data_IF_198845106419
#
_entry.id   IF_198845106419
#
_cell.length_a   1.000
_cell.length_b   1.000
_cell.length_c   1.000
_cell.angle_alpha   90.00
_cell.angle_beta   90.00
_cell.angle_gamma   90.00
#
_symmetry.space_group_name_H-M   'P 1'
#
loop_
_entity.id
_entity.type
_entity.pdbx_description
1 polymer ?
#
# COMPACT_ATOMS: atom_id res chain seq x y z
N UNK A 1 20.84 8.81 -1.36
CA UNK A 1 20.12 10.08 -0.48
C UNK A 1 21.76 10.92 -0.70
N UNK A 2 21.39 12.21 -0.17
CA UNK A 2 22.96 13.05 -0.11
C UNK A 2 23.51 13.08 0.87
N UNK A 3 23.38 11.96 1.94
CA UNK A 3 24.29 11.64 2.73
C UNK A 3 25.65 10.24 1.70
N UNK A 4 24.95 9.74 1.44
CA UNK A 4 25.72 8.56 0.44
C UNK A 4 26.59 9.10 -0.82
N UNK A 5 25.95 10.27 -1.41
CA UNK A 5 26.59 11.78 -2.30
C UNK A 5 27.11 12.10 -1.59
N UNK A 6 28.05 11.90 -0.29
CA UNK A 6 28.99 13.09 0.88
C UNK A 6 28.66 14.34 0.95
N UNK A 7 27.43 14.48 1.09
CA UNK A 7 27.45 15.65 1.40
C UNK A 7 26.77 15.59 2.76
N UNK A 8 27.26 16.63 3.71
CA UNK A 8 27.14 17.06 5.15
C UNK A 8 26.11 17.65 5.39
N UNK A 9 25.16 17.37 5.20
CA UNK A 9 23.75 18.09 5.76
C UNK A 9 22.32 17.00 6.19
N UNK A 10 21.89 17.96 6.87
CA UNK A 10 20.94 17.46 8.06
C UNK A 10 19.43 17.82 7.72
N UNK A 11 18.19 17.01 8.13
CA UNK A 11 17.30 17.23 7.98
C UNK A 11 16.54 18.43 8.30
N UNK A 12 17.24 19.87 8.62
CA UNK A 12 16.91 20.70 9.23
C UNK A 12 17.21 21.85 8.28
N UNK A 13 18.85 21.38 7.29
CA UNK A 13 19.30 22.57 6.38
C UNK A 13 18.17 22.11 4.69
N UNK A 14 17.91 20.89 4.73
CA UNK A 14 16.73 19.93 3.53
C UNK A 14 15.91 21.19 3.69
N UNK A 15 15.08 21.10 5.09
CA UNK A 15 14.13 21.95 5.11
C UNK A 15 14.13 23.32 4.77
N UNK A 16 14.88 24.03 4.79
CA UNK A 16 15.10 25.52 4.61
C UNK A 16 15.63 25.52 3.42
N UNK A 17 16.27 24.92 2.72
CA UNK A 17 16.82 24.57 0.94
C UNK A 17 14.88 24.74 0.92
N UNK A 18 14.39 23.72 1.02
CA UNK A 18 13.14 23.51 0.24
C UNK A 18 12.32 24.37 0.52
N UNK A 19 12.20 25.04 1.70
CA UNK A 19 11.13 26.28 1.75
C UNK A 19 11.64 27.53 0.74
N UNK A 20 12.71 27.84 0.92
CA UNK A 20 13.98 28.85 0.00
C UNK A 20 13.27 28.67 -1.52
N UNK A 21 13.03 27.69 -1.88
CA UNK A 21 13.29 27.21 -3.65
C UNK A 21 11.37 26.72 -3.70
N UNK A 22 10.65 26.99 -2.88
CA UNK A 22 8.95 26.50 -2.64
C UNK A 22 8.77 25.35 -3.11
N UNK A 23 9.51 24.33 -2.81
CA UNK A 23 9.50 22.95 -2.97
C UNK A 23 8.67 22.47 -2.10
N UNK A 24 7.80 21.43 -2.64
CA UNK A 24 6.81 20.65 -1.75
C UNK A 24 6.96 19.31 -1.77
N UNK A 25 7.10 18.07 -1.17
CA UNK A 25 7.13 16.72 -1.25
C UNK A 25 6.08 16.21 -2.06
N UNK A 26 5.75 15.56 -2.62
CA UNK A 26 4.88 14.62 -3.49
C UNK A 26 5.05 13.03 -3.32
N UNK A 27 5.60 12.81 -2.36
CA UNK A 27 6.44 11.35 -2.05
C UNK A 27 4.57 10.55 -1.11
N UNK A 28 4.13 9.57 -1.94
CA UNK A 28 2.84 8.68 -1.58
C UNK A 28 3.08 8.78 -0.05
N UNK A 29 1.60 8.70 0.34
CA UNK A 29 1.64 8.49 1.74
C UNK A 29 1.51 6.64 1.81
N UNK A 30 1.75 6.24 2.92
CA UNK A 30 1.50 5.15 3.16
C UNK A 30 0.80 4.30 2.45
N UNK A 31 0.50 3.57 1.13
CA UNK A 31 -0.62 2.89 1.02
C UNK A 31 -1.74 2.33 1.87
N UNK A 32 -2.21 2.83 1.95
CA UNK A 32 -3.62 2.62 3.06
C UNK A 32 -4.76 1.89 2.33
N UNK A 33 -4.37 0.65 2.22
CA UNK A 33 -5.04 -0.38 1.64
C UNK A 33 -6.13 -0.67 3.00
N UNK A 34 -7.63 -0.27 2.42
CA UNK A 34 -8.61 -0.47 3.51
C UNK A 34 -8.63 -1.94 3.82
N UNK A 35 -8.66 -2.11 5.13
CA UNK A 35 -8.96 -3.95 5.83
C UNK A 35 -10.34 -3.48 5.28
N UNK A 36 -11.21 -4.04 4.86
CA UNK A 36 -12.42 -4.39 4.92
C UNK A 36 -12.79 -4.94 5.84
N UNK A 37 -12.75 -4.87 7.64
CA UNK A 37 -13.37 -5.17 8.94
C UNK A 37 -14.83 -5.54 8.57
N UNK A 38 -15.82 -5.29 8.26
CA UNK A 38 -16.96 -5.22 7.72
C UNK A 38 -17.38 -5.99 6.33
N UNK A 39 -18.21 -7.36 6.38
CA UNK A 39 -18.37 -7.65 5.35
C UNK A 39 -19.49 -6.66 4.30
N UNK A 40 -19.75 -7.12 3.53
CA UNK A 40 -20.79 -6.16 2.27
C UNK A 40 -21.89 -6.56 2.52
N UNK A 41 -22.93 -6.09 2.78
CA UNK A 41 -24.13 -6.90 2.88
C UNK A 41 -25.11 -7.12 1.74
N UNK A 42 -24.46 -6.35 0.77
CA UNK A 42 -24.97 -6.20 -0.82
C UNK A 42 -24.20 -7.50 -1.71
N UNK A 43 -22.82 -7.88 -1.05
CA UNK A 43 -22.09 -8.92 -1.69
C UNK A 43 -21.82 -10.06 -0.38
N UNK A 44 -22.27 -11.19 -0.46
CA UNK A 44 -22.53 -11.82 0.72
C UNK A 44 -20.98 -13.11 0.55
N UNK A 45 -19.97 -13.29 0.93
CA UNK A 45 -18.97 -14.31 1.31
C UNK A 45 -19.56 -15.63 1.56
N UNK A 46 -20.18 -16.05 0.08
CA UNK A 46 -20.71 -17.52 0.63
C UNK A 46 -19.85 -18.67 0.72
N UNK A 47 -18.92 -18.34 -0.05
CA UNK A 47 -17.69 -19.68 0.76
C UNK A 47 -17.22 -19.26 1.83
N UNK A 48 -16.98 -18.60 1.95
CA UNK A 48 -16.32 -18.48 3.68
C UNK A 48 -14.76 -19.38 3.53
N UNK A 49 -14.02 -19.35 3.10
CA UNK A 49 -12.85 -20.05 2.75
C UNK A 49 -13.14 -21.59 2.59
N UNK A 50 -13.99 -21.89 2.92
CA UNK A 50 -14.04 -23.25 2.69
C UNK A 50 -13.62 -24.11 1.17
N UNK A 51 -12.38 -24.13 0.90
CA UNK A 51 -12.10 -24.39 -0.25
C UNK A 51 -11.54 -26.10 -0.50
N UNK A 52 -12.33 -26.69 0.31
CA UNK A 52 -12.04 -28.29 0.55
C UNK A 52 -13.96 -28.64 -0.22
N UNK A 53 -13.72 -28.99 -1.77
CA UNK A 53 -14.39 -29.27 -2.44
C UNK A 53 -14.67 -30.70 -3.07
N UNK A 54 -16.31 -31.02 -3.13
CA UNK A 54 -16.61 -32.23 -3.19
C UNK A 54 -15.66 -32.77 -4.98
N UNK A 55 -15.77 -31.88 -5.32
CA UNK A 55 -15.13 -31.80 -6.90
C UNK A 55 -14.75 -30.94 -7.71
N UNK A 56 -13.65 -31.09 -8.50
CA UNK A 56 -13.28 -29.95 -9.60
C UNK A 56 -13.97 -28.81 -10.25
N UNK A 57 -13.91 -27.76 -10.24
CA UNK A 57 -14.73 -26.87 -10.81
C UNK A 57 -15.94 -26.16 -10.28
N UNK A 58 -16.14 -26.22 -8.86
CA UNK A 58 -16.95 -25.95 -7.93
C UNK A 58 -16.91 -24.86 -7.57
N UNK A 59 -15.55 -24.31 -7.15
CA UNK A 59 -15.20 -23.11 -6.54
C UNK A 59 -14.10 -22.70 -7.66
N UNK A 60 -13.72 -21.05 -7.38
CA UNK A 60 -12.66 -20.31 -8.13
C UNK A 60 -12.68 -19.20 -7.03
N UNK A 61 -11.10 -19.78 -7.05
CA UNK A 61 -10.49 -18.39 -6.05
C UNK A 61 -9.02 -17.80 -6.93
N UNK A 62 -9.03 -16.52 -7.19
CA UNK A 62 -7.77 -15.46 -7.33
C UNK A 62 -7.51 -15.05 -6.46
N UNK A 63 -5.93 -14.34 -6.22
CA UNK A 63 -5.49 -13.48 -5.75
C UNK A 63 -4.92 -12.55 -6.50
N UNK A 64 -4.05 -11.11 -6.39
CA UNK A 64 -3.50 -10.48 -6.81
C UNK A 64 -2.08 -10.30 -5.86
N UNK A 65 -1.09 -10.54 -6.42
CA UNK A 65 0.39 -10.14 -5.91
C UNK A 65 1.04 -9.01 -6.73
N UNK A 66 1.38 -8.66 -5.95
CA UNK A 66 2.41 -7.54 -6.73
C UNK A 66 3.95 -7.78 -6.58
N UNK A 67 4.56 -7.73 -7.70
CA UNK A 67 5.85 -8.05 -7.80
C UNK A 67 6.56 -6.64 -8.21
#
# INVERSE_FOLDING_TARGET
MMQEDGEQVGRFKVRSLMRELALVSKQPGSHAYKHATVERPDIPNILNREFDVHAPNLVWCGDITYI
#
